data_IF_634278598191
#
_entry.id   IF_634278598191
#
_cell.length_a   1.000
_cell.length_b   1.000
_cell.length_c   1.000
_cell.angle_alpha   90.00
_cell.angle_beta   90.00
_cell.angle_gamma   90.00
#
_symmetry.space_group_name_H-M   'P 1'
#
loop_
_entity.id
_entity.type
_entity.pdbx_description
1 polymer ?
#
# COMPACT_ATOMS: atom_id res chain seq x y z
N UNK A 1 -0.52 22.29 -12.17
CA UNK A 1 -1.78 21.92 -11.06
C UNK A 1 -1.03 20.52 -10.69
N UNK A 2 -0.73 20.80 -9.52
CA UNK A 2 -0.04 19.65 -8.73
C UNK A 2 -1.86 19.06 -8.27
N UNK A 3 -2.53 18.07 -9.18
CA UNK A 3 -3.62 17.38 -8.63
C UNK A 3 -3.06 16.75 -6.77
N UNK A 4 -4.26 17.57 -5.77
CA UNK A 4 -4.19 17.07 -4.65
C UNK A 4 -4.72 15.91 -4.71
N UNK A 5 -3.65 14.74 -4.73
CA UNK A 5 -3.51 13.44 -4.07
C UNK A 5 -4.33 13.57 -2.93
N UNK A 6 -5.72 12.99 -2.24
CA UNK A 6 -5.93 13.00 -1.12
C UNK A 6 -4.82 12.49 -0.26
N UNK A 7 -4.71 12.68 1.02
CA UNK A 7 -3.95 12.32 1.59
C UNK A 7 -4.35 11.06 2.50
N UNK A 8 -4.29 10.34 1.57
CA UNK A 8 -4.96 8.80 1.32
C UNK A 8 -3.80 7.88 2.42
N UNK A 9 -4.37 7.62 3.83
CA UNK A 9 -3.37 6.54 4.58
C UNK A 9 -3.05 5.51 3.66
N UNK A 10 -1.49 4.48 4.31
CA UNK A 10 -1.37 3.63 3.35
C UNK A 10 -2.92 2.45 4.28
N UNK A 11 -3.01 2.45 5.43
CA UNK A 11 -3.88 1.41 5.87
C UNK A 11 -5.23 1.72 5.44
N UNK A 12 -5.55 2.91 4.64
CA UNK A 12 -6.90 2.73 4.43
C UNK A 12 -6.48 2.24 2.78
N UNK A 13 -5.40 2.46 2.22
CA UNK A 13 -5.38 1.65 1.30
C UNK A 13 -5.12 0.39 1.41
N UNK A 14 -4.74 -0.49 1.88
CA UNK A 14 -4.82 -1.52 2.47
C UNK A 14 -5.86 -2.18 2.72
N UNK A 15 -6.65 -1.65 3.46
CA UNK A 15 -8.30 -2.19 3.70
C UNK A 15 -8.62 -2.07 2.70
N UNK A 16 -8.27 -1.47 1.69
CA UNK A 16 -9.47 -0.92 0.13
C UNK A 16 -9.07 -1.96 -0.76
N UNK A 17 -7.61 -2.85 -0.78
CA UNK A 17 -7.50 -3.82 -1.35
C UNK A 17 -8.23 -5.17 -1.00
N UNK A 18 -8.47 -4.97 0.35
CA UNK A 18 -9.80 -6.55 1.07
C UNK A 18 -10.81 -6.21 0.41
N UNK A 19 -11.53 -4.86 0.30
CA UNK A 19 -12.99 -5.01 -0.23
C UNK A 19 -12.86 -5.40 -1.60
N UNK A 20 -11.94 -4.73 -2.78
CA UNK A 20 -11.88 -4.53 -4.21
C UNK A 20 -11.35 -5.28 -4.96
N UNK A 21 -10.37 -5.67 -4.54
CA UNK A 21 -9.45 -6.99 -5.34
C UNK A 21 -9.87 -8.59 -4.77
N UNK A 22 -9.60 -8.95 -6.08
CA UNK A 22 -10.06 -10.58 -5.95
C UNK A 22 -10.04 -11.36 -4.22
N UNK A 23 -10.56 -12.74 -3.82
CA UNK A 23 -10.38 -12.92 -2.68
C UNK A 23 -8.93 -13.96 -2.87
N UNK A 24 -8.52 -14.08 -3.79
CA UNK A 24 -6.81 -14.46 -3.90
C UNK A 24 -6.07 -13.54 -4.87
N UNK A 25 -6.32 -12.73 -4.67
CA UNK A 25 -5.47 -11.30 -5.20
C UNK A 25 -4.50 -11.03 -3.62
N UNK A 26 -3.23 -11.22 -4.34
CA UNK A 26 -1.85 -10.60 -2.89
C UNK A 26 -2.41 -9.32 -2.34
N UNK A 27 -2.39 -9.48 -1.32
CA UNK A 27 -2.82 -7.93 -0.79
C UNK A 27 -1.53 -7.38 -0.45
N UNK A 28 -1.21 -6.09 -0.06
CA UNK A 28 -0.12 -5.61 0.13
C UNK A 28 0.48 -5.55 1.92
N UNK A 29 -0.76 -5.46 2.67
CA UNK A 29 -0.64 -5.49 3.86
C UNK A 29 -0.13 -7.17 4.17
N UNK A 30 -0.45 -8.22 3.35
CA UNK A 30 -0.18 -9.23 3.93
C UNK A 30 1.26 -9.83 3.27
N UNK A 31 2.08 -8.79 2.66
CA UNK A 31 3.28 -9.32 1.96
C UNK A 31 3.92 -9.52 2.88
N UNK A 32 5.44 -10.84 2.67
CA UNK A 32 6.62 -11.01 3.59
C UNK A 32 7.74 -9.78 4.29
N UNK A 33 7.14 -8.72 4.25
CA UNK A 33 8.15 -7.47 4.40
C UNK A 33 9.40 -7.23 3.52
N UNK A 34 10.24 -6.33 3.76
CA UNK A 34 11.94 -6.28 3.28
C UNK A 34 13.07 -7.12 3.59
N UNK A 35 13.57 -7.27 3.07
CA UNK A 35 14.92 -7.85 3.43
C UNK A 35 15.73 -7.25 4.64
N UNK A 36 15.89 -5.75 4.34
CA UNK A 36 16.13 -5.15 5.61
C UNK A 36 15.43 -4.55 6.38
N UNK A 37 15.13 -4.47 7.59
CA UNK A 37 14.28 -3.42 8.53
C UNK A 37 13.99 -2.32 8.02
N UNK A 38 12.89 -1.66 7.20
CA UNK A 38 12.50 -0.31 7.27
C UNK A 38 11.33 0.17 7.60
N UNK A 39 10.77 1.46 8.11
CA UNK A 39 9.65 1.65 8.55
C UNK A 39 8.78 1.85 7.31
N UNK A 40 7.48 1.64 7.69
CA UNK A 40 6.25 1.60 6.65
C UNK A 40 6.28 2.87 6.18
N UNK A 41 5.83 3.31 4.73
CA UNK A 41 5.52 4.56 4.38
C UNK A 41 4.05 5.41 5.16
N UNK A 42 4.16 6.51 5.06
CA UNK A 42 2.60 7.05 6.05
C UNK A 42 0.88 6.48 4.67
N UNK A 43 1.87 7.23 3.70
CA UNK A 43 0.71 6.97 2.75
C UNK A 43 0.99 5.98 1.00
N UNK A 44 2.05 5.11 1.39
CA UNK A 44 1.83 4.49 -0.13
C UNK A 44 2.19 3.01 0.11
N UNK A 45 1.16 1.90 -0.44
CA UNK A 45 1.80 0.56 0.18
C UNK A 45 3.28 0.26 -0.47
N UNK A 46 3.41 -1.12 0.06
CA UNK A 46 4.29 -1.72 0.17
C UNK A 46 5.14 -2.11 -1.23
N UNK A 47 4.21 -2.49 -2.07
CA UNK A 47 3.37 -2.38 -3.85
C UNK A 47 4.04 -0.80 -4.23
N UNK A 48 3.12 0.22 -3.88
CA UNK A 48 3.07 1.31 -4.44
C UNK A 48 4.85 1.60 -4.46
N UNK A 49 5.45 1.64 -3.27
CA UNK A 49 6.64 2.03 -3.41
C UNK A 49 7.27 1.68 -3.33
N UNK A 50 7.65 0.27 -4.49
CA UNK A 50 8.35 -0.70 -4.89
C UNK A 50 8.53 -0.53 -6.43
N UNK A 51 7.26 0.47 -7.03
CA UNK A 51 7.26 0.92 -8.04
C UNK A 51 8.03 2.11 -8.61
N UNK A 52 8.04 2.92 -7.42
CA UNK A 52 8.70 4.67 -7.57
C UNK A 52 10.27 4.33 -7.99
#
# INVERSE_FOLDING_TARGET
MLEELPEVLREELEEREFEVLAPYATKSAQAGGRRHEEPEAAYRTCFQRDRD
#
